data_IF_118339003678
#
_entry.id   IF_118339003678
#
_cell.length_a   1.000
_cell.length_b   1.000
_cell.length_c   1.000
_cell.angle_alpha   90.00
_cell.angle_beta   90.00
_cell.angle_gamma   90.00
#
_symmetry.space_group_name_H-M   'P 1'
#
loop_
_entity.id
_entity.type
_entity.pdbx_description
1 polymer ?
#
# COMPACT_ATOMS: atom_id res chain seq x y z
N UNK A 1 -18.09 11.76 0.32
CA UNK A 1 -18.39 13.25 0.48
C UNK A 1 -17.29 14.32 -0.11
N UNK A 2 -16.10 14.54 -0.08
CA UNK A 2 -15.04 14.85 -0.15
C UNK A 2 -14.30 14.69 -1.21
N UNK A 3 -14.24 13.37 -2.17
CA UNK A 3 -13.88 13.11 -3.17
C UNK A 3 -12.43 12.93 -2.90
N UNK A 4 -11.94 12.50 -2.02
CA UNK A 4 -10.19 12.54 -1.90
C UNK A 4 -9.96 11.64 -2.69
N UNK A 5 -8.71 11.98 -3.33
CA UNK A 5 -7.93 11.08 -4.28
C UNK A 5 -6.92 10.21 -3.81
N UNK A 6 -6.64 10.27 -2.77
CA UNK A 6 -5.19 10.11 -2.20
C UNK A 6 -5.45 9.67 -0.62
N UNK A 7 -5.03 8.93 0.11
CA UNK A 7 -4.91 8.81 2.26
C UNK A 7 -3.91 8.00 2.26
N UNK A 8 -2.73 9.01 2.84
CA UNK A 8 -1.21 8.35 3.20
C UNK A 8 -1.35 7.38 4.69
N UNK A 9 -0.92 6.71 4.89
CA UNK A 9 -1.16 6.18 6.26
C UNK A 9 0.46 5.46 6.54
N UNK A 10 1.08 5.86 8.07
CA UNK A 10 2.30 5.43 8.30
C UNK A 10 2.04 4.11 9.67
N UNK A 11 2.98 3.74 10.53
CA UNK A 11 2.72 2.89 11.50
C UNK A 11 2.76 1.82 11.12
N UNK A 12 2.49 1.06 10.31
CA UNK A 12 3.13 -0.31 9.78
C UNK A 12 3.81 -0.22 8.94
N UNK A 13 5.01 -1.18 9.28
CA UNK A 13 6.60 -1.40 9.17
C UNK A 13 6.17 -1.35 8.07
N UNK A 14 5.58 -1.17 6.84
CA UNK A 14 5.93 -1.73 5.29
C UNK A 14 5.14 -0.81 4.35
N UNK A 15 5.43 -0.90 2.90
CA UNK A 15 5.02 -0.35 1.89
C UNK A 15 3.25 -1.20 1.64
N UNK A 16 2.29 -0.54 1.19
CA UNK A 16 0.78 -1.29 0.79
C UNK A 16 0.57 -0.35 -0.06
N UNK A 17 -0.26 -0.39 -1.44
CA UNK A 17 -0.68 0.14 -1.94
C UNK A 17 -2.17 -0.51 -2.24
N UNK A 18 -3.05 -0.16 -2.05
CA UNK A 18 -4.85 -0.31 -2.15
C UNK A 18 -5.61 0.77 -2.65
N UNK A 19 -6.71 0.27 -3.57
CA UNK A 19 -7.78 0.83 -4.06
C UNK A 19 -8.94 0.42 -3.50
N UNK A 20 -9.45 1.74 -2.50
CA UNK A 20 -10.77 1.94 -1.89
C UNK A 20 -11.92 2.30 -3.08
N UNK A 21 -12.97 1.53 -2.81
CA UNK A 21 -14.11 1.46 -3.34
C UNK A 21 -14.96 2.77 -2.48
N UNK A 22 -16.04 3.26 -3.15
CA UNK A 22 -16.68 4.56 -2.75
C UNK A 22 -17.56 4.29 -1.28
N UNK A 23 -17.22 3.08 -0.81
CA UNK A 23 -18.35 2.85 0.52
C UNK A 23 -16.90 1.93 0.99
N UNK A 24 -15.73 1.95 1.18
CA UNK A 24 -14.66 1.26 2.09
C UNK A 24 -14.23 2.25 2.71
N UNK A 25 -14.13 1.94 3.74
CA UNK A 25 -13.20 3.19 5.34
C UNK A 25 -11.92 2.71 4.98
N UNK A 26 -10.85 4.02 5.14
CA UNK A 26 -9.60 3.99 5.06
C UNK A 26 -8.99 2.82 6.42
N UNK A 27 -8.50 2.21 5.93
CA UNK A 27 -7.75 1.56 7.09
C UNK A 27 -6.86 2.11 7.93
N UNK A 28 -6.59 2.40 9.22
CA UNK A 28 -5.60 2.96 10.02
C UNK A 28 -4.77 2.15 10.49
N UNK A 29 -4.08 2.27 11.08
CA UNK A 29 -2.88 1.64 12.11
C UNK A 29 -3.10 0.31 12.63
N UNK A 30 -2.87 -0.74 12.61
CA UNK A 30 -2.88 -2.38 13.56
C UNK A 30 -4.59 -2.43 12.49
N UNK A 31 -4.88 -2.22 11.33
CA UNK A 31 -6.19 -3.16 10.53
C UNK A 31 -5.65 -2.64 9.17
N UNK A 32 -5.58 -4.43 9.28
CA UNK A 32 -4.88 -4.70 7.77
C UNK A 32 -6.33 -5.25 6.56
N UNK A 33 -5.99 -5.14 5.07
CA UNK A 33 -6.77 -5.96 4.49
C UNK A 33 -6.37 -7.30 4.53
N UNK A 34 -7.20 -8.32 5.24
CA UNK A 34 -7.28 -9.64 5.74
C UNK A 34 -7.11 -9.86 6.71
N UNK A 35 -7.38 -11.52 7.08
CA UNK A 35 -7.03 -12.17 8.37
C UNK A 35 -5.71 -12.19 8.23
N UNK A 36 -4.82 -12.27 9.63
CA UNK A 36 -3.59 -13.19 9.96
C UNK A 36 -4.00 -14.33 10.00
N UNK A 37 -3.57 -15.02 9.09
CA UNK A 37 -3.73 -16.55 9.34
C UNK A 37 -2.46 -17.07 10.12
N UNK A 38 -2.82 -17.74 11.08
CA UNK A 38 -1.61 -17.77 12.58
C UNK A 38 -0.31 -18.74 12.16
N UNK A 39 -0.09 -19.17 10.61
CA UNK A 39 0.98 -19.73 10.26
C UNK A 39 1.71 -19.14 9.46
N UNK A 40 1.92 -17.57 9.80
CA UNK A 40 2.60 -16.35 9.62
C UNK A 40 4.23 -16.57 8.80
N UNK A 41 4.97 -17.47 7.99
CA UNK A 41 5.58 -17.75 8.08
C UNK A 41 6.81 -17.16 6.62
N UNK A 42 5.99 -16.69 6.06
CA UNK A 42 6.68 -15.71 4.50
C UNK A 42 6.45 -14.57 4.05
N UNK A 43 7.53 -13.70 4.43
CA UNK A 43 7.91 -12.13 4.27
C UNK A 43 8.12 -12.25 2.39
N UNK A 44 6.92 -12.72 1.99
CA UNK A 44 7.02 -12.33 0.38
C UNK A 44 6.55 -10.74 -0.24
N UNK A 45 6.89 -10.63 -1.31
CA UNK A 45 6.17 -9.14 -1.52
C UNK A 45 5.14 -9.46 -2.07
N UNK A 46 3.98 -9.26 -2.02
CA UNK A 46 2.61 -9.56 -3.04
C UNK A 46 2.45 -8.39 -4.00
N UNK A 47 2.29 -9.27 -5.35
CA UNK A 47 1.73 -8.75 -6.46
C UNK A 47 0.07 -9.20 -6.73
N UNK A 48 -0.63 -8.25 -6.62
CA UNK A 48 -2.13 -8.79 -6.94
C UNK A 48 -2.28 -8.28 -8.41
N UNK A 49 -1.65 -8.47 -9.19
CA UNK A 49 -1.28 -7.26 -10.17
C UNK A 49 -0.75 -7.71 -11.47
N UNK A 50 -1.05 -8.05 -12.80
CA UNK A 50 -0.36 -8.16 -13.88
C UNK A 50 1.53 -7.39 -13.79
N UNK A 51 1.40 -6.12 -13.46
CA UNK A 51 2.48 -5.45 -13.65
C UNK A 51 2.57 -4.30 -12.27
N UNK A 52 3.67 -3.77 -12.16
CA UNK A 52 3.95 -2.99 -11.06
C UNK A 52 3.71 -1.69 -11.41
N UNK A 53 3.40 -1.49 -12.52
CA UNK A 53 2.96 -0.32 -13.27
C UNK A 53 1.62 0.04 -12.96
N UNK A 54 0.40 1.15 -12.48
CA UNK A 54 -1.08 1.15 -12.44
C UNK A 54 -1.05 2.49 -13.36
N UNK A 55 -2.56 2.33 -13.86
CA UNK A 55 -3.06 3.44 -14.40
C UNK A 55 -4.53 3.75 -14.15
N UNK A 56 -4.52 4.51 -14.05
CA UNK A 56 -6.04 4.89 -13.26
C UNK A 56 -6.78 6.07 -13.65
N UNK A 57 -8.28 6.09 -13.65
CA UNK A 57 -8.75 7.09 -14.01
C UNK A 57 -9.41 7.72 -12.95
N UNK A 58 -9.84 9.28 -12.79
CA UNK A 58 -9.89 10.23 -11.84
C UNK A 58 -11.30 9.51 -11.24
N UNK A 59 -11.54 9.42 -10.14
CA UNK A 59 -12.84 9.51 -9.34
C UNK A 59 -13.41 8.21 -8.96
N UNK A 60 -13.01 7.23 -9.71
CA UNK A 60 -12.82 5.75 -9.71
C UNK A 60 -13.18 5.30 -8.11
N UNK A 61 -11.85 5.46 -7.51
CA UNK A 61 -11.38 4.78 -6.27
C UNK A 61 -10.79 5.78 -5.24
N UNK A 62 -10.33 5.25 -4.18
CA UNK A 62 -9.61 6.30 -3.16
C UNK A 62 -8.27 5.29 -3.28
N UNK A 63 -7.35 6.26 -3.21
CA UNK A 63 -6.13 5.76 -3.32
C UNK A 63 -5.26 5.75 -2.63
N UNK A 64 -4.90 4.54 -1.50
CA UNK A 64 -4.37 4.23 -0.06
C UNK A 64 -2.90 3.67 -0.52
N UNK A 65 -2.39 4.52 0.32
CA UNK A 65 -0.84 4.73 0.42
C UNK A 65 -0.54 3.94 1.97
N UNK A 66 -0.08 2.82 2.47
CA UNK A 66 1.15 2.60 3.48
C UNK A 66 2.08 2.70 3.52
N UNK A 67 2.77 3.95 4.04
CA UNK A 67 4.22 3.79 3.95
C UNK A 67 4.92 4.12 5.04
N UNK A 68 5.10 2.47 6.22
CA UNK A 68 5.83 2.93 7.36
C UNK A 68 7.29 2.30 6.79
N UNK A 69 7.79 1.43 5.74
CA UNK A 69 8.33 0.84 5.73
C UNK A 69 10.02 1.71 5.19
N UNK A 70 9.78 3.07 5.89
CA UNK A 70 11.05 3.72 6.12
C UNK A 70 11.72 3.52 7.67
N UNK A 71 11.32 2.71 8.79
CA UNK A 71 11.64 2.23 9.79
C UNK A 71 13.29 1.27 9.87
N UNK A 72 12.87 0.70 11.03
CA UNK A 72 14.09 0.11 11.59
C UNK A 72 14.02 -1.93 11.27
N UNK A 73 12.76 -1.82 11.39
CA UNK A 73 11.98 -3.18 11.35
C UNK A 73 11.02 -3.42 10.56
N UNK A 74 10.58 -4.35 9.89
CA UNK A 74 9.25 -5.20 9.01
C UNK A 74 8.43 -5.52 10.04
N UNK A 75 6.89 -5.57 9.49
CA UNK A 75 6.17 -6.18 10.22
C UNK A 75 5.81 -7.88 9.75
N UNK A 76 6.13 -8.78 9.89
CA UNK A 76 5.31 -9.86 9.50
C UNK A 76 4.33 -9.96 8.27
N UNK A 77 4.52 -10.25 7.24
CA UNK A 77 2.95 -10.34 6.23
C UNK A 77 2.46 -11.35 6.17
N UNK A 78 1.52 -11.92 6.28
CA UNK A 78 0.76 -13.50 6.21
C UNK A 78 0.23 -13.20 4.90
N UNK A 79 -0.04 -14.30 4.05
CA UNK A 79 -1.05 -14.23 2.60
C UNK A 79 -1.82 -14.71 2.95
N UNK A 80 -3.17 -13.73 2.89
CA UNK A 80 -4.10 -13.29 3.53
C UNK A 80 -5.46 -14.51 2.46
N UNK A 81 -6.25 -15.16 3.35
CA UNK A 81 -7.15 -15.80 2.15
C UNK A 81 -8.17 -14.22 1.80
N UNK A 82 -7.94 -14.19 0.16
CA UNK A 82 -8.67 -13.40 -0.43
C UNK A 82 -8.38 -11.66 -0.26
N UNK A 83 -7.27 -11.29 -0.47
CA UNK A 83 -7.45 -9.88 -0.60
C UNK A 83 -8.20 -9.64 -1.91
N UNK A 84 -9.27 -8.86 -1.40
CA UNK A 84 -10.92 -8.57 -1.98
C UNK A 84 -10.78 -7.79 -3.68
N UNK A 85 -9.56 -7.83 -4.12
CA UNK A 85 -9.35 -7.47 -5.31
C UNK A 85 -8.72 -6.12 -5.10
N UNK A 86 -8.44 -5.71 -3.62
CA UNK A 86 -8.45 -4.36 -2.84
C UNK A 86 -6.97 -3.66 -2.63
N UNK A 87 -6.49 -5.02 -2.53
CA UNK A 87 -4.48 -4.81 -2.20
C UNK A 87 -3.77 -4.84 -3.56
N UNK A 88 -3.27 -3.98 -4.39
CA UNK A 88 -2.69 -4.01 -5.59
C UNK A 88 -1.17 -4.44 -5.46
N UNK A 89 -0.25 -3.88 -4.54
CA UNK A 89 0.88 -3.95 -4.20
C UNK A 89 1.47 -4.31 -2.46
N UNK A 90 2.44 -4.74 -2.08
CA UNK A 90 2.55 -4.75 -0.70
C UNK A 90 4.17 -5.19 -1.05
N UNK A 91 5.09 -4.27 -0.10
CA UNK A 91 6.84 -4.43 -0.30
C UNK A 91 6.51 -4.75 1.59
N UNK A 92 7.41 -5.81 2.06
CA UNK A 92 8.19 -5.59 3.14
C UNK A 92 10.02 -6.34 3.36
N UNK A 93 10.77 -6.57 2.12
CA UNK A 93 11.65 -6.71 2.22
C UNK A 93 13.00 -5.64 2.02
N UNK A 94 12.47 -4.77 1.56
CA UNK A 94 13.26 -3.13 1.47
C UNK A 94 12.35 -1.79 1.66
N UNK A 95 12.98 -1.83 2.95
CA UNK A 95 13.03 0.16 3.27
C UNK A 95 13.48 0.81 1.88
N UNK A 96 12.17 1.83 2.04
CA UNK A 96 11.85 3.02 1.17
C UNK A 96 11.17 3.87 1.74
N UNK A 97 11.08 4.60 0.67
CA UNK A 97 10.31 5.79 0.27
C UNK A 97 9.51 6.06 -0.15
N UNK A 98 8.27 6.76 -0.11
CA UNK A 98 7.39 7.14 -1.44
C UNK A 98 7.41 8.91 -2.14
N UNK A 99 7.71 8.45 -3.53
CA UNK A 99 7.42 10.43 -3.83
C UNK A 99 6.29 10.42 -4.67
N UNK A 100 5.70 11.61 -4.07
CA UNK A 100 4.33 12.00 -4.95
C UNK A 100 4.55 12.91 -5.88
N UNK A 101 4.99 12.85 -7.49
CA UNK A 101 4.81 13.94 -8.27
C UNK A 101 3.52 14.88 -8.99
N UNK A 102 2.80 15.79 -8.56
CA UNK A 102 1.72 16.30 -8.73
C UNK A 102 1.61 16.80 -10.30
N UNK A 103 1.05 17.09 -11.35
CA UNK A 103 0.65 18.01 -11.94
C UNK A 103 -1.01 18.98 -12.51
N UNK A 104 -0.87 19.41 -12.97
CA UNK A 104 -2.54 20.01 -13.48
C UNK A 104 -3.60 19.15 -13.59
N UNK A 105 -3.03 17.73 -13.94
CA UNK A 105 -4.74 16.71 -14.49
C UNK A 105 -3.99 15.24 -13.78
N UNK A 106 -2.43 15.37 -13.29
CA UNK A 106 -1.93 14.10 -12.92
C UNK A 106 -1.19 13.84 -11.85
N UNK A 107 -1.32 12.74 -10.97
CA UNK A 107 -0.38 12.13 -9.74
C UNK A 107 0.48 11.46 -9.78
N UNK A 108 1.68 10.91 -9.98
CA UNK A 108 2.55 10.06 -9.74
C UNK A 108 3.13 9.60 -8.68
N UNK A 109 2.50 8.58 -8.27
CA UNK A 109 3.33 7.83 -6.95
C UNK A 109 4.37 7.24 -7.32
N UNK A 110 5.74 6.59 -6.92
CA UNK A 110 6.51 6.44 -7.03
C UNK A 110 7.38 5.99 -5.48
N UNK A 111 7.42 4.34 -5.48
CA UNK A 111 8.19 3.67 -4.05
C UNK A 111 9.69 3.66 -4.73
N UNK A 112 10.38 4.15 -3.48
CA UNK A 112 11.80 3.56 -4.26
C UNK A 112 12.76 2.84 -2.93
N UNK A 113 12.98 1.98 -3.25
CA UNK A 113 13.46 1.18 -2.78
C UNK A 113 15.13 0.89 -2.45
N UNK A 114 15.49 0.47 -1.15
CA UNK A 114 16.79 0.58 -0.76
C UNK A 114 17.87 1.99 -0.54
N UNK A 115 16.45 2.52 0.11
CA UNK A 115 17.04 3.94 0.69
C UNK A 115 17.34 3.65 2.06
N UNK A 116 19.15 3.90 2.54
CA UNK A 116 19.45 3.14 3.22
C UNK A 116 19.54 4.46 4.31
N UNK A 117 19.26 3.80 5.49
CA UNK A 117 19.14 5.26 7.07
C UNK A 117 20.67 5.80 6.69
N UNK A 118 20.49 6.62 6.22
CA UNK A 118 21.97 7.88 6.99
C UNK A 118 21.71 7.61 8.17
#
# INVERSE_FOLDING_TARGET
KYKVDMAIVGHNHQFEYSNLGPNDDILFPGRDYGEVIDDCKDKEEIINTPTRLQEFKKGEVLHQFMVGASGKSFDPICPYREQDGKVFFKNIRKHGMMSIEVDSKHFTAKYMEGVNNV
#
